data_IF_267773725723
#
_entry.id   IF_267773725723
#
_cell.length_a   1.000
_cell.length_b   1.000
_cell.length_c   1.000
_cell.angle_alpha   90.00
_cell.angle_beta   90.00
_cell.angle_gamma   90.00
#
_symmetry.space_group_name_H-M   'P 1'
#
loop_
_entity.id
_entity.type
_entity.pdbx_description
1 polymer ?
#
# COMPACT_ATOMS: atom_id res chain seq x y z
N UNK A 1 9.20 -10.90 4.07
CA UNK A 1 8.89 -12.76 4.55
C UNK A 1 7.67 -12.98 3.99
N UNK A 2 6.29 -13.16 4.33
CA UNK A 2 5.08 -13.51 4.38
C UNK A 2 4.31 -12.50 2.82
N UNK A 3 4.70 -11.72 2.91
CA UNK A 3 4.09 -10.60 1.59
C UNK A 3 5.73 -11.23 0.15
N UNK A 4 6.22 -11.52 0.25
CA UNK A 4 7.66 -11.31 -0.41
C UNK A 4 7.65 -13.07 -0.62
N UNK A 5 9.14 -13.26 0.08
CA UNK A 5 9.32 -14.79 0.13
C UNK A 5 8.62 -15.48 0.02
N UNK A 6 7.61 -16.06 0.91
CA UNK A 6 6.98 -17.46 1.02
C UNK A 6 5.89 -16.91 0.61
N UNK A 7 4.95 -16.41 -0.14
CA UNK A 7 4.28 -16.05 -1.08
C UNK A 7 4.78 -16.44 -2.51
N UNK A 8 6.24 -15.49 -2.96
CA UNK A 8 6.50 -16.40 -4.40
C UNK A 8 6.46 -17.74 -4.19
N UNK A 9 7.10 -18.12 -3.04
CA UNK A 9 7.60 -19.60 -2.98
C UNK A 9 6.06 -20.38 -2.91
N UNK A 10 5.41 -20.62 -2.58
CA UNK A 10 3.66 -20.92 -1.97
C UNK A 10 3.23 -21.08 -3.03
N UNK A 11 3.68 -20.24 -4.18
CA UNK A 11 3.07 -20.10 -5.46
C UNK A 11 3.96 -20.50 -6.69
N UNK A 12 4.91 -20.72 -6.38
CA UNK A 12 5.76 -21.53 -7.38
C UNK A 12 5.58 -22.85 -6.81
N UNK A 13 5.58 -23.58 -6.00
CA UNK A 13 5.01 -25.03 -4.97
C UNK A 13 3.59 -25.28 -5.36
N UNK A 14 2.46 -24.65 -5.68
CA UNK A 14 0.84 -24.46 -6.01
C UNK A 14 1.07 -24.61 -7.28
N UNK A 15 1.48 -24.16 -8.21
CA UNK A 15 2.14 -24.42 -9.55
C UNK A 15 2.51 -25.96 -10.19
N UNK A 16 3.70 -26.01 -9.78
CA UNK A 16 4.26 -27.16 -9.56
C UNK A 16 3.34 -28.14 -9.30
N UNK A 17 2.94 -28.29 -8.26
CA UNK A 17 1.59 -29.35 -7.39
C UNK A 17 0.37 -29.55 -8.81
N UNK A 18 0.12 -28.36 -9.43
CA UNK A 18 -0.85 -28.48 -10.64
C UNK A 18 -0.64 -29.39 -11.81
N UNK A 19 0.79 -28.82 -12.03
CA UNK A 19 1.35 -29.89 -13.00
C UNK A 19 1.65 -31.74 -12.89
N UNK A 20 2.00 -31.57 -11.16
CA UNK A 20 2.54 -33.09 -10.76
C UNK A 20 1.17 -33.54 -10.69
N UNK A 21 0.44 -33.09 -10.61
CA UNK A 21 -1.28 -34.10 -10.45
C UNK A 21 -1.97 -33.86 -11.63
N UNK A 22 -1.80 -33.38 -12.47
CA UNK A 22 -1.67 -34.19 -14.62
C UNK A 22 -1.17 -35.05 -14.58
N UNK A 23 -0.02 -35.49 -14.17
CA UNK A 23 0.41 -36.60 -14.21
C UNK A 23 -0.04 -37.38 -13.44
N UNK A 24 -0.09 -38.93 -14.35
CA UNK A 24 -0.87 -40.02 -13.35
C UNK A 24 0.46 -41.06 -12.57
N UNK A 25 1.43 -40.63 -12.54
CA UNK A 25 2.34 -41.51 -12.00
C UNK A 25 3.02 -40.90 -10.85
N UNK A 26 2.90 -39.73 -10.87
CA UNK A 26 3.31 -38.77 -9.81
C UNK A 26 2.88 -38.89 -7.76
N UNK A 27 3.89 -39.42 -7.50
CA UNK A 27 3.91 -39.88 -5.96
C UNK A 27 4.59 -38.41 -5.42
N UNK A 28 4.04 -37.81 -4.05
CA UNK A 28 4.13 -36.79 -3.22
C UNK A 28 5.63 -37.83 -2.14
N UNK A 29 6.90 -36.58 -2.23
CA UNK A 29 7.77 -37.47 -1.47
C UNK A 29 7.34 -37.66 0.14
N UNK A 30 7.36 -38.18 0.87
CA UNK A 30 6.68 -38.51 2.31
C UNK A 30 7.57 -37.77 3.07
N UNK A 31 6.66 -37.09 4.26
CA UNK A 31 8.02 -37.04 5.26
C UNK A 31 9.00 -38.22 6.23
N UNK A 32 10.35 -38.22 5.75
CA UNK A 32 11.32 -38.80 6.81
C UNK A 32 11.86 -38.42 7.46
N UNK A 33 11.45 -38.52 8.80
CA UNK A 33 11.87 -37.72 9.99
C UNK A 33 13.61 -38.19 10.29
N UNK A 34 13.89 -39.30 9.58
CA UNK A 34 15.26 -39.84 10.03
C UNK A 34 16.16 -39.19 8.87
N UNK A 35 15.96 -38.64 8.09
CA UNK A 35 16.72 -37.42 6.54
C UNK A 35 16.92 -36.30 6.95
N UNK A 36 18.88 -36.66 7.14
CA UNK A 36 19.42 -35.41 8.30
C UNK A 36 19.28 -34.07 6.79
N UNK A 37 18.96 -34.32 5.70
CA UNK A 37 18.63 -33.46 4.73
C UNK A 37 17.46 -32.34 5.22
N UNK A 38 16.33 -33.11 5.84
CA UNK A 38 15.33 -32.20 6.33
C UNK A 38 15.62 -31.11 6.87
N UNK A 39 15.52 -29.81 7.19
CA UNK A 39 15.94 -28.95 7.96
C UNK A 39 14.66 -28.31 8.74
N UNK A 40 13.68 -29.17 8.50
CA UNK A 40 12.44 -28.36 9.12
C UNK A 40 12.54 -29.18 10.53
N UNK A 41 11.75 -29.07 11.40
CA UNK A 41 11.21 -29.52 12.93
C UNK A 41 9.48 -28.92 13.07
N UNK A 42 9.26 -29.26 14.12
CA UNK A 42 8.00 -29.29 14.75
C UNK A 42 8.37 -28.29 15.48
N UNK A 43 7.02 -27.10 15.41
CA UNK A 43 7.21 -25.86 16.20
C UNK A 43 6.00 -25.64 17.22
N UNK A 44 6.19 -25.69 18.19
CA UNK A 44 4.63 -25.20 18.82
C UNK A 44 4.19 -23.96 18.68
N UNK A 45 2.54 -23.62 18.65
CA UNK A 45 2.13 -22.12 18.72
C UNK A 45 3.03 -21.42 19.84
N UNK A 46 3.42 -20.28 18.88
CA UNK A 46 3.90 -18.99 19.48
C UNK A 46 2.82 -18.94 20.52
N UNK A 47 3.52 -18.37 22.07
CA UNK A 47 2.20 -17.15 22.65
C UNK A 47 2.75 -16.04 23.11
N UNK A 48 2.41 -15.02 23.75
CA UNK A 48 3.10 -14.05 24.22
C UNK A 48 4.07 -13.89 24.91
N UNK A 49 4.25 -15.19 25.65
CA UNK A 49 5.33 -15.09 26.87
C UNK A 49 6.65 -15.33 25.65
N UNK A 50 6.73 -16.02 24.74
CA UNK A 50 7.59 -15.97 23.77
C UNK A 50 8.19 -14.43 23.10
N UNK A 51 7.23 -13.56 23.26
CA UNK A 51 7.65 -12.06 22.61
C UNK A 51 8.21 -11.55 23.60
N UNK A 52 8.01 -11.71 25.30
CA UNK A 52 8.28 -11.15 26.74
C UNK A 52 9.78 -10.12 26.17
N UNK A 53 9.98 -9.09 26.37
CA UNK A 53 11.40 -8.56 26.73
C UNK A 53 11.24 -7.54 27.93
N UNK A 54 12.45 -7.39 28.37
CA UNK A 54 12.16 -5.26 28.98
C UNK A 54 13.36 -4.87 28.26
N UNK A 55 13.03 -3.49 28.15
CA UNK A 55 13.59 -2.63 27.55
C UNK A 55 15.64 -2.63 28.34
N UNK A 56 15.90 -3.23 28.70
CA UNK A 56 17.17 -3.58 29.28
C UNK A 56 17.70 -4.31 28.25
N UNK A 57 16.71 -4.83 27.60
CA UNK A 57 17.65 -5.53 26.21
C UNK A 57 18.39 -5.00 25.18
N UNK A 58 19.11 -5.48 24.13
CA UNK A 58 19.37 -4.68 22.84
C UNK A 58 18.21 -4.34 22.08
N UNK A 59 18.28 -3.26 21.55
CA UNK A 59 17.14 -2.82 20.22
C UNK A 59 17.35 -4.13 19.29
N UNK A 60 17.85 -4.58 18.92
CA UNK A 60 17.83 -5.66 17.86
C UNK A 60 16.94 -6.82 18.07
N UNK A 61 17.24 -6.99 19.85
CA UNK A 61 16.51 -8.98 20.20
C UNK A 61 15.17 -7.97 20.62
N UNK A 62 14.89 -6.80 20.53
CA UNK A 62 13.26 -6.77 21.19
C UNK A 62 12.65 -6.20 19.76
N UNK A 63 13.43 -5.74 18.34
CA UNK A 63 12.82 -5.48 17.36
C UNK A 63 12.60 -6.74 16.79
N UNK A 64 13.88 -7.53 16.89
CA UNK A 64 13.10 -9.40 16.35
C UNK A 64 12.02 -9.59 16.87
N UNK A 65 11.76 -9.45 18.23
CA UNK A 65 10.30 -10.12 18.52
C UNK A 65 9.04 -9.13 18.35
N UNK A 66 9.14 -7.87 17.87
CA UNK A 66 8.01 -7.36 17.26
C UNK A 66 7.64 -7.74 16.07
N UNK A 67 9.08 -7.54 15.32
CA UNK A 67 8.63 -8.48 13.81
C UNK A 67 8.16 -9.45 13.75
N UNK A 68 8.42 -10.61 14.73
CA UNK A 68 7.77 -11.63 14.52
C UNK A 68 6.25 -11.58 15.06
N UNK A 69 5.57 -11.17 15.80
CA UNK A 69 4.17 -10.71 15.71
C UNK A 69 3.46 -9.88 15.31
N UNK A 70 4.15 -9.31 14.50
CA UNK A 70 3.70 -7.73 13.00
C UNK A 70 3.50 -8.68 11.81
N UNK A 71 1.83 -8.46 11.38
CA UNK A 71 1.57 -7.15 12.13
C UNK A 71 -0.12 -8.36 13.03
N UNK A 72 0.14 -9.58 13.20
CA UNK A 72 -0.55 -10.25 14.29
C UNK A 72 0.04 -11.46 14.77
N UNK A 73 0.19 -11.40 16.49
CA UNK A 73 -0.54 -10.42 17.23
C UNK A 73 -0.28 -9.23 17.94
N UNK A 74 0.93 -8.78 17.59
CA UNK A 74 1.34 -7.37 17.75
C UNK A 74 2.15 -8.17 19.63
N UNK A 75 3.13 -7.54 19.96
CA UNK A 75 3.85 -8.07 21.56
C UNK A 75 2.85 -6.90 22.45
N UNK A 76 2.85 -7.40 23.76
CA UNK A 76 2.44 -7.08 25.00
C UNK A 76 3.49 -6.76 25.94
N UNK A 77 3.04 -5.02 25.71
CA UNK A 77 4.19 -4.45 26.60
C UNK A 77 2.99 -3.36 27.43
N UNK A 78 3.85 -2.97 28.91
CA UNK A 78 3.28 -1.93 29.57
C UNK A 78 3.89 -0.87 29.04
N UNK A 79 2.91 0.52 28.78
CA UNK A 79 3.65 1.95 28.83
C UNK A 79 2.48 2.79 29.25
N UNK A 80 3.21 3.68 29.99
CA UNK A 80 2.27 4.55 30.65
C UNK A 80 1.35 4.58 31.39
N UNK A 81 1.35 3.35 32.36
CA UNK A 81 0.26 2.44 33.12
C UNK A 81 -0.71 1.49 32.37
N UNK A 82 -0.77 1.38 31.33
CA UNK A 82 -1.49 0.83 30.64
C UNK A 82 -0.66 -0.40 29.46
N UNK A 83 -1.44 -1.47 29.04
CA UNK A 83 -0.89 -2.18 28.37
C UNK A 83 -1.47 -2.24 26.95
N UNK A 84 -0.47 -2.51 26.11
CA UNK A 84 -0.93 -2.65 24.59
C UNK A 84 0.31 -3.70 23.68
N UNK A 85 -0.64 -3.79 22.85
CA UNK A 85 -0.26 -4.54 21.58
C UNK A 85 0.74 -3.80 20.56
N UNK A 86 2.37 -3.97 20.43
CA UNK A 86 2.81 -3.25 19.91
C UNK A 86 3.39 -3.32 18.63
N UNK A 87 3.63 -2.80 17.33
CA UNK A 87 3.51 -3.11 15.76
C UNK A 87 4.82 -1.85 14.65
N UNK A 88 5.11 -2.25 13.83
CA UNK A 88 5.97 -1.24 13.24
C UNK A 88 7.19 -1.22 13.98
N UNK A 89 7.71 -1.67 14.16
CA UNK A 89 9.31 -1.07 14.80
C UNK A 89 10.31 -0.80 13.62
N UNK A 90 10.90 0.39 14.45
CA UNK A 90 12.09 0.69 13.52
C UNK A 90 13.74 1.28 14.38
N UNK A 91 14.74 0.64 14.25
CA UNK A 91 15.76 1.15 14.99
C UNK A 91 15.72 2.70 15.12
N UNK A 92 16.60 3.27 16.09
CA UNK A 92 17.09 4.24 16.22
C UNK A 92 18.84 4.35 16.87
N UNK A 93 19.31 5.30 16.22
CA UNK A 93 20.71 5.35 16.45
C UNK A 93 21.13 6.82 17.38
N UNK A 94 20.13 7.35 17.60
CA UNK A 94 20.98 9.07 17.32
C UNK A 94 19.94 9.26 18.71
N UNK A 95 19.04 9.35 18.77
CA UNK A 95 18.17 9.52 20.23
C UNK A 95 18.80 8.28 21.30
N UNK A 96 19.10 8.74 22.80
CA UNK A 96 19.52 7.79 23.70
C UNK A 96 19.22 8.44 24.77
N UNK A 97 18.45 7.56 26.16
CA UNK A 97 17.96 7.78 27.23
C UNK A 97 17.71 6.12 27.73
N UNK A 98 17.80 7.05 29.19
CA UNK A 98 17.58 5.42 30.07
C UNK A 98 16.53 4.56 29.38
N UNK A 99 16.96 2.85 29.32
CA UNK A 99 15.91 2.13 29.29
C UNK A 99 14.91 1.77 29.60
N UNK A 100 13.16 1.98 28.76
CA UNK A 100 12.44 2.06 28.88
C UNK A 100 11.83 3.48 28.78
N UNK A 101 12.67 4.74 28.69
CA UNK A 101 11.84 5.74 28.85
C UNK A 101 11.44 6.04 27.11
N UNK A 102 10.50 7.04 27.09
CA UNK A 102 9.82 7.61 26.11
C UNK A 102 10.86 9.17 25.49
N UNK A 103 11.45 8.79 24.57
CA UNK A 103 12.52 10.00 24.32
C UNK A 103 11.38 11.10 23.41
N UNK A 104 10.93 10.67 22.23
CA UNK A 104 10.13 11.56 21.77
C UNK A 104 8.68 10.82 20.70
N UNK A 105 8.51 11.71 19.95
CA UNK A 105 7.43 11.55 19.26
C UNK A 105 7.74 12.24 17.43
N UNK A 106 7.35 11.33 16.31
CA UNK A 106 7.32 11.85 15.24
C UNK A 106 6.52 11.02 14.17
N UNK A 107 5.41 12.28 13.19
CA UNK A 107 4.70 11.43 12.45
C UNK A 107 4.11 9.98 13.12
N UNK A 108 3.24 10.63 14.19
CA UNK A 108 2.15 9.92 15.03
C UNK A 108 2.81 8.55 15.45
N UNK A 109 4.47 8.70 15.50
CA UNK A 109 5.20 7.65 15.98
C UNK A 109 5.67 7.66 17.33
N UNK A 110 6.02 6.95 18.20
CA UNK A 110 6.79 6.97 19.23
C UNK A 110 8.38 6.24 19.52
N UNK A 111 9.12 6.97 20.26
CA UNK A 111 11.03 6.38 20.79
C UNK A 111 10.88 6.03 21.85
N UNK A 112 11.17 4.64 22.06
CA UNK A 112 11.66 4.18 23.13
C UNK A 112 13.33 4.11 23.22
N UNK A 113 13.94 4.00 24.45
CA UNK A 113 15.05 3.79 24.47
C UNK A 113 15.28 2.59 25.19
N UNK A 114 16.59 1.47 24.66
CA UNK A 114 16.52 0.63 24.90
C UNK A 114 18.13 0.26 25.55
N UNK A 115 18.83 -0.49 26.15
CA UNK A 115 20.22 -0.53 26.23
C UNK A 115 21.13 -0.58 25.46
N UNK A 116 21.33 -0.22 24.14
CA UNK A 116 22.34 0.22 23.38
C UNK A 116 21.67 1.49 22.20
N UNK A 117 20.56 1.04 21.69
CA UNK A 117 19.87 2.49 21.01
C UNK A 117 18.45 2.23 21.63
N UNK A 118 17.67 3.12 20.12
CA UNK A 118 15.90 3.12 20.62
C UNK A 118 15.32 2.35 19.54
N UNK A 119 13.81 2.19 19.72
CA UNK A 119 12.58 1.89 18.85
C UNK A 119 12.34 2.75 18.92
N UNK A 120 11.59 3.63 17.10
CA UNK A 120 10.45 3.76 17.15
C UNK A 120 9.31 2.82 17.12
N UNK A 121 8.03 2.93 17.03
CA UNK A 121 7.12 2.30 17.36
C UNK A 121 5.84 3.33 16.44
N UNK A 122 5.55 2.66 15.53
CA UNK A 122 4.48 3.43 15.09
C UNK A 122 3.23 3.18 15.14
N UNK A 123 2.89 2.41 15.59
CA UNK A 123 1.66 1.33 15.75
C UNK A 123 1.35 0.79 17.67
N UNK A 124 0.06 0.88 18.00
CA UNK A 124 -0.64 0.41 19.10
C UNK A 124 -1.45 0.15 18.92
N UNK A 125 -2.08 -1.16 19.82
CA UNK A 125 -3.76 -1.40 19.56
C UNK A 125 -3.85 -1.63 21.45
N UNK A 126 -4.38 -1.03 22.43
CA UNK A 126 -4.61 -1.04 23.33
C UNK A 126 -4.99 -2.52 23.90
N UNK A 127 -4.69 -2.93 25.16
CA UNK A 127 -4.89 -4.78 25.30
C UNK A 127 -6.75 -4.47 26.18
N UNK A 128 -7.34 -4.05 24.96
CA UNK A 128 -8.71 -4.34 25.72
C UNK A 128 -10.12 -4.65 24.73
N UNK A 129 -11.19 -5.57 24.70
CA UNK A 129 -12.04 -5.61 24.16
C UNK A 129 -12.26 -4.39 23.08
N UNK A 130 -12.66 -4.52 21.57
CA UNK A 130 -12.61 -4.13 20.94
C UNK A 130 -12.18 -2.95 20.23
N UNK A 131 -10.73 -3.21 21.01
CA UNK A 131 -9.50 -2.28 20.12
C UNK A 131 -9.69 -2.11 19.14
N UNK A 132 -8.52 -1.30 18.61
CA UNK A 132 -8.09 -1.29 17.15
C UNK A 132 -6.65 -0.55 16.90
N UNK A 133 -5.96 -1.25 16.00
CA UNK A 133 -4.75 -0.63 15.62
C UNK A 133 -4.92 0.54 15.05
N UNK A 134 -3.88 1.20 16.24
CA UNK A 134 -3.91 2.68 15.66
C UNK A 134 -2.47 3.50 15.35
N UNK A 135 -2.30 4.52 15.11
CA UNK A 135 -0.71 5.29 14.96
C UNK A 135 -0.66 5.38 16.57
N UNK A 136 0.78 5.40 17.13
CA UNK A 136 1.03 5.03 18.26
C UNK A 136 0.59 6.28 19.20
N UNK A 137 0.85 7.99 18.70
CA UNK A 137 0.56 8.63 19.92
C UNK A 137 -1.23 8.74 19.49
N UNK A 138 -1.75 8.51 18.28
CA UNK A 138 -3.34 8.13 17.98
C UNK A 138 -4.19 7.52 19.67
N UNK A 139 -3.42 6.43 19.72
CA UNK A 139 -3.44 5.19 20.92
C UNK A 139 -3.30 5.59 22.10
N UNK A 140 -2.06 6.31 22.31
CA UNK A 140 -1.98 7.40 23.77
C UNK A 140 -2.74 7.96 23.97
N UNK A 141 -3.69 8.87 23.10
CA UNK A 141 -4.24 10.30 23.14
C UNK A 141 -3.81 10.91 23.74
N UNK A 142 -4.52 11.49 25.05
CA UNK A 142 -3.64 12.69 26.12
C UNK A 142 -2.25 12.33 26.88
N UNK A 143 -1.90 11.12 26.85
CA UNK A 143 -0.37 10.83 27.15
C UNK A 143 0.10 10.66 26.39
N UNK A 144 0.30 11.40 24.93
CA UNK A 144 1.14 11.39 24.17
C UNK A 144 1.29 12.91 24.01
N UNK A 145 0.86 13.94 24.86
CA UNK A 145 0.95 15.19 24.65
C UNK A 145 2.36 15.72 24.92
N UNK A 146 3.18 15.27 26.38
CA UNK A 146 3.85 15.57 26.94
C UNK A 146 5.26 15.09 25.76
N UNK A 147 5.50 14.06 25.95
CA UNK A 147 6.18 13.31 24.79
C UNK A 147 6.81 14.89 23.59
N UNK A 148 8.12 14.92 23.74
CA UNK A 148 8.69 15.66 23.06
C UNK A 148 9.12 15.36 21.28
N UNK A 149 8.68 16.54 20.70
CA UNK A 149 8.70 16.36 19.20
C UNK A 149 9.79 16.65 18.81
N UNK A 150 10.11 15.28 17.92
CA UNK A 150 11.24 15.40 17.01
C UNK A 150 11.02 15.35 15.45
N UNK A 151 11.43 16.42 15.10
CA UNK A 151 10.97 16.68 13.32
C UNK A 151 12.31 16.13 12.83
N UNK A 152 11.71 15.50 11.60
CA UNK A 152 12.54 15.11 10.22
C UNK A 152 12.23 15.37 9.06
N UNK A 153 12.61 16.40 8.35
CA UNK A 153 12.02 16.30 6.69
C UNK A 153 12.33 15.29 6.02
N UNK A 154 11.05 15.08 5.22
CA UNK A 154 11.34 14.32 3.82
C UNK A 154 12.80 14.62 3.26
N UNK A 155 13.14 15.61 3.20
CA UNK A 155 14.29 16.17 2.50
C UNK A 155 15.66 16.20 2.62
N UNK A 156 15.92 16.17 4.60
CA UNK A 156 16.38 15.51 5.55
C UNK A 156 17.45 14.27 4.88
N UNK A 157 18.58 14.02 5.00
CA UNK A 157 19.24 12.63 4.87
C UNK A 157 19.77 12.25 6.59
N UNK A 158 19.06 11.08 6.89
CA UNK A 158 19.16 10.01 7.53
C UNK A 158 20.64 10.08 7.88
N UNK A 159 21.19 10.35 9.37
CA UNK A 159 22.37 10.06 9.96
C UNK A 159 22.49 9.08 10.88
N UNK A 160 22.58 7.69 10.21
CA UNK A 160 21.85 6.71 10.87
C UNK A 160 20.66 5.43 10.54
N UNK A 161 20.29 4.91 11.29
CA UNK A 161 19.33 4.06 11.66
C UNK A 161 17.96 4.90 11.82
N UNK A 162 16.79 4.86 11.59
CA UNK A 162 15.92 5.96 11.92
C UNK A 162 14.86 5.90 11.03
N UNK A 163 13.49 6.12 11.85
CA UNK A 163 12.10 6.46 11.27
C UNK A 163 11.99 7.83 10.72
N UNK A 164 11.97 7.77 9.14
CA UNK A 164 11.04 8.32 8.36
C UNK A 164 9.89 7.91 7.44
N UNK A 165 8.91 8.05 7.56
CA UNK A 165 7.85 7.28 7.37
C UNK A 165 7.76 8.25 5.48
N UNK A 166 8.40 9.20 4.88
CA UNK A 166 8.20 9.83 3.96
C UNK A 166 9.72 10.47 3.59
N UNK A 167 10.30 9.93 2.92
CA UNK A 167 12.14 10.42 2.24
C UNK A 167 12.49 10.72 1.00
N UNK A 168 13.02 11.73 0.27
CA UNK A 168 13.54 12.04 -0.87
C UNK A 168 14.96 11.88 -0.86
N UNK A 169 14.71 11.33 -2.17
CA UNK A 169 16.55 10.62 -2.87
C UNK A 169 16.23 11.58 -3.88
N UNK A 170 17.95 11.54 -4.27
CA UNK A 170 17.44 13.21 -5.62
C UNK A 170 18.75 12.03 -6.43
N UNK A 171 19.03 11.90 -7.54
CA UNK A 171 20.05 11.37 -8.24
C UNK A 171 19.78 12.24 -9.41
N UNK A 172 21.36 12.95 -9.78
CA UNK A 172 20.60 14.21 -11.21
C UNK A 172 19.47 14.95 -11.55
N UNK A 173 18.61 15.01 -12.16
CA UNK A 173 17.34 15.24 -12.77
C UNK A 173 16.50 14.29 -12.13
N UNK A 174 16.32 12.96 -11.14
CA UNK A 174 15.46 12.51 -11.30
C UNK A 174 15.51 12.73 -9.56
N UNK A 175 13.86 12.86 -9.10
CA UNK A 175 13.75 12.62 -7.96
C UNK A 175 13.15 10.95 -7.28
N UNK A 176 13.59 10.53 -6.15
CA UNK A 176 12.71 9.28 -5.79
C UNK A 176 11.91 9.47 -4.45
N UNK A 177 10.78 9.80 -4.35
CA UNK A 177 10.08 10.05 -3.08
C UNK A 177 9.49 8.47 -2.89
N UNK A 178 10.08 8.19 -1.27
CA UNK A 178 9.42 6.70 -0.70
C UNK A 178 8.64 7.48 0.37
N UNK A 179 7.49 6.67 0.74
CA UNK A 179 5.78 6.73 1.49
C UNK A 179 6.27 5.46 1.78
N UNK A 180 6.19 4.72 3.40
CA UNK A 180 5.81 3.55 3.76
C UNK A 180 5.08 3.49 4.86
N UNK A 181 3.88 4.02 4.34
CA UNK A 181 2.98 4.05 5.14
C UNK A 181 2.40 2.45 5.70
N UNK A 182 2.15 2.70 7.54
CA UNK A 182 1.82 1.04 7.58
C UNK A 182 1.08 0.60 6.34
N UNK A 183 0.81 -0.74 6.67
CA UNK A 183 -0.53 -1.45 5.97
C UNK A 183 -0.86 -0.54 4.58
N UNK A 184 0.21 0.34 3.80
CA UNK A 184 -0.59 1.15 2.93
C UNK A 184 -1.59 1.76 3.42
N UNK A 185 -2.06 1.90 3.97
CA UNK A 185 -2.95 3.06 4.93
C UNK A 185 -2.68 4.52 5.63
N UNK A 186 -3.55 4.91 4.43
CA UNK A 186 -2.91 6.71 4.25
C UNK A 186 -4.26 7.88 4.81
N UNK A 187 -3.78 8.17 6.34
CA UNK A 187 -4.45 9.07 7.00
C UNK A 187 -4.48 10.59 6.40
N UNK A 188 -5.20 11.49 6.45
CA UNK A 188 -5.45 12.87 6.19
C UNK A 188 -4.09 13.48 6.28
N UNK A 189 -3.54 13.65 7.39
CA UNK A 189 -2.07 13.96 7.73
C UNK A 189 -0.95 13.38 6.41
N UNK A 190 -0.68 12.00 6.59
CA UNK A 190 0.28 11.71 5.36
C UNK A 190 -0.38 11.96 4.07
N UNK A 191 -1.57 12.17 3.21
CA UNK A 191 -1.69 12.27 2.53
C UNK A 191 -1.10 13.77 1.91
N UNK A 192 -1.63 14.73 3.20
CA UNK A 192 -0.78 16.28 2.78
C UNK A 192 0.51 16.02 3.01
N UNK A 193 1.39 15.39 3.48
CA UNK A 193 2.67 15.83 4.01
C UNK A 193 3.44 15.25 2.71
N UNK A 194 2.59 13.72 1.89
CA UNK A 194 3.31 13.18 0.63
C UNK A 194 2.82 14.43 -0.43
N UNK A 195 1.85 15.04 -0.42
CA UNK A 195 1.36 15.88 -1.59
C UNK A 195 2.32 17.07 -1.18
N UNK A 196 2.84 17.83 -0.14
CA UNK A 196 3.70 18.92 0.37
C UNK A 196 4.76 18.48 -0.61
N UNK A 197 5.51 17.11 -0.12
CA UNK A 197 6.54 16.70 -0.43
C UNK A 197 7.17 16.46 -1.53
N UNK A 198 5.80 16.10 -2.81
CA UNK A 198 5.75 16.41 -4.31
C UNK A 198 5.80 17.78 -4.59
N UNK A 199 5.37 18.46 -3.57
CA UNK A 199 5.42 20.38 -4.48
C UNK A 199 6.98 20.68 -4.28
N UNK A 200 7.15 20.55 -3.01
CA UNK A 200 8.37 20.88 -2.84
C UNK A 200 9.46 20.54 -3.56
N UNK A 201 9.65 18.84 -4.36
CA UNK A 201 10.44 18.18 -5.10
C UNK A 201 10.23 18.94 -5.99
N UNK A 202 9.23 19.42 -6.60
CA UNK A 202 8.83 20.06 -8.34
C UNK A 202 9.46 21.42 -7.94
N UNK A 203 10.02 21.55 -7.42
CA UNK A 203 10.56 23.31 -7.15
C UNK A 203 12.26 23.00 -7.40
N UNK A 204 12.65 21.56 -7.29
CA UNK A 204 13.69 21.79 -7.76
C UNK A 204 14.25 21.22 -8.88
N UNK A 205 15.60 21.46 -9.36
CA UNK A 205 16.20 21.11 -10.74
C UNK A 205 16.13 19.64 -11.27
N UNK A 206 14.57 18.86 -11.48
CA UNK A 206 14.45 17.36 -11.67
C UNK A 206 13.84 17.56 -12.69
N UNK A 207 13.32 16.33 -13.77
CA UNK A 207 12.67 16.06 -14.96
C UNK A 207 11.74 15.14 -14.72
N UNK A 208 12.19 14.20 -13.59
CA UNK A 208 11.67 12.69 -13.85
C UNK A 208 11.39 12.70 -11.85
N UNK A 209 10.08 12.21 -12.07
CA UNK A 209 9.60 11.61 -10.14
C UNK A 209 9.44 10.60 -10.08
N UNK A 210 9.73 9.42 -9.45
CA UNK A 210 9.29 8.15 -9.34
C UNK A 210 8.70 8.45 -7.59
N UNK A 211 7.48 7.96 -7.98
CA UNK A 211 7.21 7.48 -6.38
C UNK A 211 6.90 6.14 -5.87
N UNK A 212 7.79 5.75 -4.98
CA UNK A 212 8.02 4.39 -4.68
C UNK A 212 7.61 3.68 -3.97
N UNK A 213 6.84 4.41 -2.98
CA UNK A 213 5.91 4.09 -2.21
C UNK A 213 6.28 3.33 -0.94
N UNK A 214 5.75 2.20 -0.51
CA UNK A 214 5.77 1.44 0.93
C UNK A 214 6.38 -0.15 0.10
N UNK A 215 7.18 -0.91 0.58
CA UNK A 215 7.96 -1.99 0.38
C UNK A 215 7.13 -3.54 0.09
N UNK A 216 5.73 -2.83 1.30
CA UNK A 216 5.13 -4.48 1.49
C UNK A 216 3.79 -3.81 0.53
N UNK A 217 3.07 -3.01 1.18
CA UNK A 217 2.12 -2.64 0.71
C UNK A 217 2.47 -1.19 -0.04
N UNK A 218 2.24 -0.79 -1.25
CA UNK A 218 2.54 0.65 -1.84
C UNK A 218 1.27 1.58 -1.42
N UNK A 219 -0.11 1.11 -1.58
CA UNK A 219 -0.57 2.51 -1.11
C UNK A 219 -2.27 1.31 -1.18
N UNK A 220 -3.00 1.24 -0.57
CA UNK A 220 -4.51 0.72 0.01
C UNK A 220 -5.32 2.36 0.00
N UNK A 221 -5.33 3.55 -0.10
CA UNK A 221 -6.15 4.32 0.09
C UNK A 221 -6.38 5.20 1.68
N UNK A 222 -7.46 5.44 1.83
CA UNK A 222 -7.73 5.98 3.00
C UNK A 222 -7.35 4.92 4.47
N UNK A 223 -7.44 5.70 5.70
CA UNK A 223 -6.77 4.98 6.62
C UNK A 223 -8.05 4.74 7.81
N UNK A 224 -8.94 3.90 6.95
CA UNK A 224 -10.17 2.88 7.63
C UNK A 224 -9.83 2.96 9.35
N UNK A 225 -9.08 2.75 9.73
CA UNK A 225 -8.25 2.27 11.30
C UNK A 225 -8.55 4.00 12.38
N UNK A 226 -8.06 4.99 11.44
CA UNK A 226 -7.83 6.25 11.77
C UNK A 226 -9.54 7.11 11.67
N UNK A 227 -9.85 6.81 10.77
CA UNK A 227 -11.46 7.37 10.61
C UNK A 227 -12.72 6.21 11.47
N UNK A 228 -12.13 5.13 11.38
CA UNK A 228 -12.60 4.65 12.92
C UNK A 228 -12.68 4.60 14.36
N UNK A 229 -11.90 5.23 14.63
CA UNK A 229 -11.05 6.25 15.55
C UNK A 229 -11.90 7.14 15.47
N UNK A 230 -12.41 8.46 14.74
CA UNK A 230 -12.57 9.60 14.85
C UNK A 230 -14.00 9.43 15.71
N UNK A 231 -13.89 11.20 16.44
CA UNK A 231 -15.28 11.52 17.32
C UNK A 231 -16.33 11.07 16.11
N UNK A 232 -16.14 11.58 15.01
CA UNK A 232 -16.99 11.76 13.71
C UNK A 232 -16.54 11.20 12.29
N UNK A 233 -16.42 9.80 12.22
CA UNK A 233 -15.86 8.54 11.29
C UNK A 233 -16.42 9.32 9.82
N UNK A 234 -17.30 9.89 9.47
CA UNK A 234 -18.07 10.36 8.46
C UNK A 234 -17.13 12.11 7.90
N UNK A 235 -17.08 12.81 8.85
CA UNK A 235 -16.10 13.84 8.85
C UNK A 235 -14.86 13.28 8.37
N UNK A 236 -13.97 12.32 9.33
CA UNK A 236 -12.65 11.63 8.80
C UNK A 236 -12.55 11.44 7.45
N UNK A 237 -13.61 10.57 7.06
CA UNK A 237 -13.91 9.80 6.28
C UNK A 237 -13.77 10.97 5.19
N UNK A 238 -14.74 12.04 4.94
CA UNK A 238 -14.97 13.33 3.92
C UNK A 238 -13.42 13.93 3.82
N UNK A 239 -12.76 14.05 5.23
CA UNK A 239 -11.40 15.05 5.13
C UNK A 239 -10.36 13.93 4.62
N UNK A 240 -10.39 12.59 4.84
CA UNK A 240 -9.60 11.80 4.45
C UNK A 240 -9.68 11.56 2.81
N UNK A 241 -11.08 11.67 2.15
CA UNK A 241 -10.87 11.03 0.48
C UNK A 241 -10.75 12.63 0.16
N UNK A 242 -10.70 13.82 0.74
CA UNK A 242 -10.16 15.07 -0.16
C UNK A 242 -8.87 15.25 -0.20
N UNK A 243 -8.56 14.96 1.15
CA UNK A 243 -6.93 14.81 0.95
C UNK A 243 -5.97 13.86 0.07
N UNK A 244 -6.45 12.67 -0.15
CA UNK A 244 -5.88 11.82 -1.27
C UNK A 244 -6.88 11.76 -2.40
N UNK A 245 -7.54 12.70 -2.65
CA UNK A 245 -7.87 13.42 -4.54
C UNK A 245 -6.81 14.85 -4.57
N UNK A 246 -6.58 15.83 -3.35
CA UNK A 246 -5.61 16.61 -3.40
C UNK A 246 -4.25 16.02 -4.16
N UNK A 247 -3.86 14.62 -3.32
CA UNK A 247 -2.58 14.10 -3.74
C UNK A 247 -2.37 14.21 -5.22
N UNK A 248 -3.31 13.42 -5.57
CA UNK A 248 -3.83 12.87 -6.72
C UNK A 248 -3.80 13.74 -7.55
N UNK A 249 -4.62 15.13 -7.35
CA UNK A 249 -4.38 16.14 -8.42
C UNK A 249 -3.08 16.72 -8.98
N UNK A 250 -2.24 16.76 -7.63
CA UNK A 250 -1.33 17.24 -7.51
C UNK A 250 -0.02 16.61 -8.42
N UNK A 251 -0.34 15.31 -8.65
CA UNK A 251 0.49 14.37 -9.74
C UNK A 251 -0.34 14.71 -10.59
N UNK A 252 -1.44 14.65 -11.03
CA UNK A 252 -1.67 14.87 -12.72
C UNK A 252 -1.70 15.94 -12.93
N UNK A 253 -1.56 17.01 -12.52
CA UNK A 253 -1.17 18.46 -12.50
C UNK A 253 -0.01 19.05 -12.33
N UNK A 254 1.47 18.07 -12.69
CA UNK A 254 2.68 17.86 -12.81
C UNK A 254 3.51 18.31 -14.57
N UNK A 255 2.61 19.10 -14.79
CA UNK A 255 2.77 19.10 -16.71
C UNK A 255 4.43 19.18 -17.15
N UNK A 256 5.30 19.76 -16.39
CA UNK A 256 6.57 19.55 -16.48
C UNK A 256 7.54 18.37 -15.86
N UNK A 257 6.89 17.56 -14.87
CA UNK A 257 7.78 16.67 -14.63
C UNK A 257 7.01 15.17 -15.02
N UNK A 258 8.10 14.30 -15.66
CA UNK A 258 7.60 12.60 -16.00
C UNK A 258 7.38 11.93 -14.56
N UNK A 259 6.59 11.23 -14.08
CA UNK A 259 5.82 10.66 -13.40
C UNK A 259 6.13 9.35 -13.25
N UNK A 260 6.98 8.57 -12.89
CA UNK A 260 7.10 6.96 -12.77
C UNK A 260 6.27 6.48 -10.89
N UNK A 261 4.55 5.84 -11.08
CA UNK A 261 4.82 5.15 -10.41
C UNK A 261 5.38 3.77 -10.32
N UNK A 262 5.93 3.00 -9.06
CA UNK A 262 6.75 2.07 -8.74
C UNK A 262 6.24 1.58 -7.80
N UNK A 263 5.22 0.22 -8.42
CA UNK A 263 4.42 -0.65 -7.49
C UNK A 263 4.92 -1.41 -6.83
N UNK A 264 6.12 -1.91 -5.62
CA UNK A 264 7.34 -2.33 -4.98
C UNK A 264 6.46 -3.84 -4.64
N UNK A 265 4.63 -3.12 -3.95
CA UNK A 265 4.15 -4.07 -2.74
C UNK A 265 2.25 -4.05 -3.31
N UNK A 266 1.18 -4.26 -3.45
CA UNK A 266 0.62 -4.45 -3.46
C UNK A 266 0.18 -3.21 -3.24
N UNK A 267 -1.41 -3.06 -4.18
CA UNK A 267 -1.97 -1.51 -4.14
C UNK A 267 -3.40 -1.80 -4.32
N UNK A 268 -4.19 -1.55 -3.19
CA UNK A 268 -5.91 -1.33 -3.29
C UNK A 268 -6.56 -0.52 -2.64
N UNK A 269 -8.01 -0.23 -3.47
CA UNK A 269 -8.87 1.11 -3.31
C UNK A 269 -8.26 1.42 -4.19
N UNK A 270 -8.47 3.35 -3.57
CA UNK A 270 -7.68 4.18 -3.70
C UNK A 270 -6.40 4.05 -3.98
N UNK A 271 -5.25 3.06 -3.57
CA UNK A 271 -4.69 3.30 -4.04
C UNK A 271 -3.43 2.54 -4.80
N UNK A 272 -5.21 2.15 -5.77
CA UNK A 272 -4.65 2.06 -7.16
C UNK A 272 -4.73 2.96 -8.37
N UNK A 273 -5.92 4.03 -7.94
CA UNK A 273 -5.81 4.88 -8.61
C UNK A 273 -4.67 6.27 -8.31
N UNK A 274 -4.22 6.27 -6.92
CA UNK A 274 -2.97 7.42 -7.04
C UNK A 274 -1.92 6.60 -7.59
N UNK A 275 -1.47 5.19 -7.95
CA UNK A 275 -0.59 4.84 -8.98
C UNK A 275 -1.21 5.37 -10.19
N UNK A 276 -2.16 5.41 -10.86
CA UNK A 276 -2.37 5.62 -12.34
C UNK A 276 -2.69 7.07 -12.76
N UNK A 277 -2.37 8.01 -11.90
CA UNK A 277 -2.10 9.35 -11.72
C UNK A 277 -0.79 9.81 -12.63
N UNK A 278 0.36 8.55 -12.40
CA UNK A 278 1.61 8.74 -13.37
C UNK A 278 1.40 8.76 -14.86
N UNK A 279 2.28 9.44 -15.14
CA UNK A 279 2.79 8.71 -16.81
C UNK A 279 3.11 7.12 -16.98
N UNK A 280 4.12 6.85 -16.31
CA UNK A 280 4.31 5.17 -16.33
C UNK A 280 3.96 5.19 -14.83
N UNK A 281 3.06 3.29 -15.23
CA UNK A 281 2.79 3.10 -14.01
C UNK A 281 3.72 1.71 -14.34
N UNK A 282 4.69 0.89 -13.20
CA UNK A 282 5.21 -0.36 -13.53
C UNK A 282 5.19 -1.02 -12.33
N UNK A 283 5.16 -2.40 -12.03
CA UNK A 283 5.12 -3.24 -11.08
C UNK A 283 6.21 -4.51 -10.82
N UNK A 284 6.47 -4.36 -9.51
CA UNK A 284 6.94 -5.66 -9.34
C UNK A 284 6.26 -6.78 -9.89
N UNK A 285 7.07 -8.20 -9.71
CA UNK A 285 5.90 -9.32 -10.29
C UNK A 285 5.59 -10.22 -8.98
N UNK A 286 4.39 -10.98 -8.97
CA UNK A 286 3.65 -11.58 -8.07
C UNK A 286 2.66 -10.30 -7.24
N UNK A 287 2.84 -9.22 -7.40
CA UNK A 287 2.07 -7.60 -6.68
C UNK A 287 0.65 -8.29 -7.06
N UNK A 288 -0.14 -8.03 -6.07
CA UNK A 288 -2.01 -7.69 -6.41
C UNK A 288 -2.34 -6.37 -6.15
N UNK A 289 -3.38 -6.25 -7.04
CA UNK A 289 -3.71 -4.93 -7.11
C UNK A 289 -5.83 -5.17 -7.29
N UNK A 290 -6.29 -4.38 -6.52
CA UNK A 290 -7.60 -4.33 -5.86
C UNK A 290 -8.12 -3.36 -6.77
N UNK A 291 -9.02 -2.54 -7.69
CA UNK A 291 -9.35 -1.54 -8.32
C UNK A 291 -10.72 -1.16 -8.05
N UNK A 292 -10.63 -1.46 -6.84
CA UNK A 292 -12.37 -1.35 -6.55
C UNK A 292 -12.34 -1.14 -5.09
N UNK A 293 -13.58 -0.45 -4.58
CA UNK A 293 -13.61 0.23 -3.60
C UNK A 293 -15.23 -0.25 -2.93
N UNK A 294 -15.92 -0.35 -4.11
CA UNK A 294 -17.09 -1.01 -3.96
C UNK A 294 -17.58 -2.30 -2.77
N UNK A 295 -16.59 -3.13 -2.36
CA UNK A 295 -16.97 -3.90 -1.29
C UNK A 295 -16.55 -3.52 -0.20
N UNK A 296 -16.37 -2.23 0.35
CA UNK A 296 -16.11 -1.26 1.05
C UNK A 296 -17.47 -0.84 1.18
N UNK A 297 -18.88 -0.42 0.54
CA UNK A 297 -19.56 0.59 0.30
C UNK A 297 -19.39 1.72 0.06
N UNK A 298 -18.04 1.57 -1.51
CA UNK A 298 -17.43 3.21 -1.74
C UNK A 298 -17.67 3.00 -3.38
N UNK A 299 -17.97 4.16 -3.21
CA UNK A 299 -17.93 4.23 -5.07
C UNK A 299 -16.29 5.08 -5.12
N UNK A 300 -15.82 5.80 -4.82
CA UNK A 300 -14.60 6.07 -4.63
C UNK A 300 -14.08 7.46 -5.57
N UNK A 301 -13.80 8.05 -5.09
CA UNK A 301 -13.32 9.75 -5.02
C UNK A 301 -11.95 9.73 -5.86
N UNK A 302 -10.97 9.39 -6.14
CA UNK A 302 -9.78 9.29 -6.52
C UNK A 302 -9.55 9.19 -8.28
N UNK A 303 -10.21 10.23 -8.72
CA UNK A 303 -10.27 10.31 -10.07
C UNK A 303 -10.19 8.94 -10.76
N UNK A 304 -11.05 7.92 -10.68
CA UNK A 304 -10.57 6.57 -10.72
C UNK A 304 -11.63 6.83 -12.31
N UNK A 305 -12.71 7.59 -12.23
CA UNK A 305 -13.36 7.89 -13.50
C UNK A 305 -12.96 8.86 -14.84
N UNK A 306 -11.40 9.35 -14.51
CA UNK A 306 -10.68 9.80 -15.61
C UNK A 306 -9.65 8.87 -15.47
N UNK A 307 -8.79 7.98 -14.38
CA UNK A 307 -7.57 7.58 -14.79
C UNK A 307 -7.71 6.31 -15.30
N UNK A 308 -8.63 5.40 -14.85
CA UNK A 308 -8.81 3.95 -15.00
C UNK A 308 -9.50 3.59 -16.77
N UNK A 309 -10.24 4.36 -16.66
CA UNK A 309 -11.14 4.36 -18.10
C UNK A 309 -10.30 4.97 -19.76
N UNK A 310 -9.22 5.58 -18.93
CA UNK A 310 -8.40 6.39 -19.86
C UNK A 310 -7.10 5.69 -20.35
N UNK A 311 -7.03 4.15 -19.20
CA UNK A 311 -6.20 3.08 -19.42
C UNK A 311 -6.54 1.80 -20.56
N UNK A 312 -7.39 1.30 -19.77
CA UNK A 312 -8.29 -0.03 -20.25
C UNK A 312 -9.81 0.06 -20.88
N UNK A 313 -10.05 1.82 -21.20
CA UNK A 313 -11.64 1.79 -21.73
C UNK A 313 -12.36 1.28 -20.44
N UNK A 314 -13.60 2.21 -21.35
CA UNK A 314 -14.55 2.64 -19.93
C UNK A 314 -15.33 1.19 -19.43
N UNK A 315 -16.14 0.17 -20.91
CA UNK A 315 -16.18 -1.09 -20.76
C UNK A 315 -15.61 -1.98 -19.87
N UNK A 316 -14.20 -2.14 -19.56
CA UNK A 316 -13.34 -2.71 -18.91
C UNK A 316 -13.48 -1.99 -17.40
N UNK A 317 -13.40 -0.90 -17.56
CA UNK A 317 -13.35 -0.17 -16.20
C UNK A 317 -14.56 -0.17 -15.27
N UNK A 318 -15.70 -0.05 -15.92
CA UNK A 318 -17.45 -0.60 -15.30
C UNK A 318 -17.03 -1.95 -15.14
N UNK A 319 -16.59 -2.74 -15.73
CA UNK A 319 -16.81 -4.30 -15.51
C UNK A 319 -16.12 -4.81 -14.02
N UNK A 320 -15.05 -4.41 -13.94
CA UNK A 320 -14.10 -4.55 -13.35
C UNK A 320 -14.33 -3.67 -11.77
N UNK A 321 -14.47 -3.22 -11.54
CA UNK A 321 -15.14 -2.23 -10.32
C UNK A 321 -16.26 -2.59 -10.30
N UNK A 322 -17.36 -3.37 -10.38
CA UNK A 322 -18.69 -4.05 -10.25
C UNK A 322 -18.36 -5.30 -9.91
N UNK A 323 -16.76 -5.96 -10.29
CA UNK A 323 -16.89 -7.65 -10.30
C UNK A 323 -15.95 -7.98 -8.55
N UNK A 324 -15.20 -6.92 -8.12
CA UNK A 324 -14.42 -6.43 -7.39
C UNK A 324 -13.52 -7.42 -7.14
N UNK A 325 -12.69 -7.74 -8.39
CA UNK A 325 -11.74 -8.97 -7.89
C UNK A 325 -10.39 -8.90 -7.91
N UNK A 326 -9.55 -9.14 -7.67
CA UNK A 326 -8.20 -8.84 -7.50
C UNK A 326 -7.24 -9.40 -8.79
N UNK A 327 -6.26 -8.42 -9.26
CA UNK A 327 -5.52 -8.72 -10.57
C UNK A 327 -3.82 -9.14 -10.16
N UNK A 328 -3.56 -10.10 -10.35
CA UNK A 328 -2.22 -9.93 -10.96
C UNK A 328 -1.50 -9.16 -11.99
N UNK A 329 -0.29 -8.74 -11.32
CA UNK A 329 0.06 -8.11 -12.69
C UNK A 329 0.16 -8.17 -13.45
N UNK A 330 0.54 -9.98 -14.75
CA UNK A 330 0.60 -10.43 -15.49
C UNK A 330 -0.73 -9.79 -16.53
N UNK A 331 -1.70 -10.78 -15.58
CA UNK A 331 -3.01 -9.86 -15.94
C UNK A 331 -3.40 -8.32 -16.75
N UNK A 332 -2.79 -7.36 -15.31
CA UNK A 332 -2.83 -5.84 -15.24
C UNK A 332 -1.48 -5.34 -16.41
N UNK A 333 -1.01 -6.03 -16.89
CA UNK A 333 -0.04 -5.64 -17.64
C UNK A 333 -0.58 -5.71 -18.96
N UNK A 334 -1.27 -7.06 -19.63
CA UNK A 334 -2.30 -8.07 -20.65
C UNK A 334 -3.07 -6.77 -20.92
N UNK A 335 -3.97 -6.27 -20.06
CA UNK A 335 -5.10 -4.88 -20.67
C UNK A 335 -4.63 -3.86 -20.77
N UNK A 336 -2.88 -3.57 -20.60
CA UNK A 336 -2.80 -2.15 -20.26
C UNK A 336 -2.87 -1.09 -19.26
N UNK A 337 -3.54 -1.71 -17.76
CA UNK A 337 -3.53 -0.99 -16.68
C UNK A 337 -2.07 -0.86 -16.39
N UNK A 338 -0.98 -1.65 -16.59
CA UNK A 338 0.27 -1.39 -16.23
C UNK A 338 1.24 -1.59 -17.49
N UNK A 339 1.81 -0.36 -17.57
CA UNK A 339 3.11 -0.52 -18.37
C UNK A 339 4.05 -1.04 -18.70
N UNK A 340 4.60 -1.96 -17.25
CA UNK A 340 5.37 -2.78 -17.75
C UNK A 340 5.55 -3.76 -15.81
N UNK A 341 6.09 -4.68 -15.97
CA UNK A 341 6.46 -5.53 -14.76
C UNK A 341 7.43 -6.59 -15.28
N UNK A 342 8.77 -6.37 -13.99
CA UNK A 342 9.68 -7.34 -13.85
C UNK A 342 9.95 -6.99 -12.53
N UNK A 343 11.25 -8.01 -12.30
CA UNK A 343 11.84 -8.28 -10.72
C UNK A 343 10.80 -9.25 -10.28
N UNK A 344 11.30 -9.94 -9.33
CA UNK A 344 10.84 -10.79 -8.40
C UNK A 344 11.09 -10.65 -7.01
N UNK A 345 12.11 -9.99 -7.15
CA UNK A 345 12.20 -9.54 -5.40
C UNK A 345 12.22 -7.37 -5.49
N UNK A 346 11.73 -7.23 -4.13
CA UNK A 346 12.07 -6.03 -4.02
C UNK A 346 13.44 -4.99 -4.36
N UNK A 347 15.06 -5.62 -4.22
CA UNK A 347 15.94 -5.49 -4.63
C UNK A 347 15.98 -4.92 -6.23
N UNK A 348 15.74 -6.11 -6.40
CA UNK A 348 15.83 -6.18 -8.91
C UNK A 348 14.62 -4.80 -8.92
N UNK A 349 13.37 -4.87 -8.46
CA UNK A 349 12.63 -4.07 -9.08
C UNK A 349 13.10 -2.68 -9.24
N UNK A 350 13.88 -2.48 -7.56
CA UNK A 350 14.35 -0.87 -7.30
C UNK A 350 15.68 -0.84 -7.88
N UNK A 351 16.40 -2.01 -8.43
CA UNK A 351 17.36 -1.85 -9.64
C UNK A 351 16.98 -1.30 -10.95
N UNK A 352 16.16 -2.13 -11.30
CA UNK A 352 15.32 -1.47 -12.47
C UNK A 352 14.79 -0.51 -12.95
N UNK A 353 14.07 -0.46 -12.01
CA UNK A 353 13.21 1.04 -11.90
C UNK A 353 14.16 2.31 -11.95
N UNK A 354 15.11 2.72 -11.03
CA UNK A 354 16.22 3.48 -11.34
C UNK A 354 17.20 3.44 -12.86
N UNK A 355 16.80 2.41 -12.84
CA UNK A 355 17.74 2.46 -14.31
C UNK A 355 16.81 2.44 -15.25
N UNK A 356 15.45 2.27 -15.47
CA UNK A 356 14.57 2.69 -16.31
C UNK A 356 14.13 4.21 -16.00
N UNK A 357 14.11 4.32 -15.08
CA UNK A 357 14.13 6.17 -15.06
C UNK A 357 15.86 7.29 -15.67
N UNK A 358 16.98 6.41 -15.34
CA UNK A 358 17.82 7.37 -15.98
C UNK A 358 17.87 7.07 -17.51
N UNK A 359 17.14 6.39 -18.09
CA UNK A 359 17.23 5.66 -19.47
C UNK A 359 16.17 6.52 -20.22
N UNK A 360 14.64 6.53 -19.34
CA UNK A 360 14.11 7.49 -20.06
C UNK A 360 14.62 9.80 -19.73
N UNK A 361 15.01 9.89 -18.41
CA UNK A 361 15.59 10.85 -18.46
C UNK A 361 16.72 11.38 -19.67
N UNK A 362 17.64 9.89 -20.31
CA UNK A 362 18.46 10.22 -21.31
C UNK A 362 17.82 10.81 -22.92
N UNK A 363 16.58 10.28 -22.78
CA UNK A 363 15.76 9.50 -24.37
C UNK A 363 16.65 11.32 -24.79
N UNK A 364 16.42 11.30 -25.81
CA UNK A 364 16.91 12.73 -27.09
C UNK A 364 15.85 13.62 -27.37
N UNK A 365 14.50 12.85 -27.39
CA UNK A 365 13.04 13.72 -26.97
C UNK A 365 12.40 13.31 -26.16
N UNK A 366 13.26 13.30 -24.75
CA UNK A 366 12.37 13.86 -23.31
C UNK A 366 11.81 14.86 -23.28
N UNK A 367 12.22 16.03 -23.98
CA UNK A 367 11.01 17.29 -24.11
C UNK A 367 9.78 16.85 -24.55
N UNK A 368 9.60 15.92 -25.59
CA UNK A 368 8.82 15.67 -26.84
C UNK A 368 7.53 14.77 -25.72
N UNK A 369 8.31 13.71 -25.01
CA UNK A 369 7.25 13.42 -23.97
C UNK A 369 6.67 14.35 -22.89
N UNK A 370 7.37 15.18 -22.44
CA UNK A 370 6.39 16.42 -21.61
C UNK A 370 5.35 17.18 -22.61
N UNK A 371 5.86 17.46 -23.68
CA UNK A 371 4.92 18.67 -24.80
C UNK A 371 3.64 17.50 -24.93
N UNK A 372 3.90 16.14 -25.44
CA UNK A 372 2.92 15.18 -25.38
C UNK A 372 1.63 15.16 -24.36
N UNK A 373 2.37 14.80 -22.89
CA UNK A 373 1.89 14.90 -21.51
C UNK A 373 0.93 16.75 -21.77
N UNK A 374 1.42 17.61 -21.90
CA UNK A 374 0.75 19.07 -21.91
C UNK A 374 -0.22 18.95 -22.61
N UNK A 375 0.05 18.35 -23.89
CA UNK A 375 -1.37 18.55 -25.09
C UNK A 375 -2.23 17.25 -24.56
N UNK A 376 -1.81 16.64 -23.97
CA UNK A 376 -2.86 15.72 -23.88
C UNK A 376 -4.05 15.98 -22.89
N UNK A 377 -3.40 16.99 -21.84
CA UNK A 377 -4.20 17.21 -20.67
C UNK A 377 -4.62 18.66 -21.06
N UNK A 378 -4.07 19.13 -21.86
CA UNK A 378 -5.34 20.31 -22.09
C UNK A 378 -6.40 19.98 -23.35
N UNK A 379 -6.14 18.63 -23.63
CA UNK A 379 -7.34 17.92 -24.54
C UNK A 379 -8.62 17.18 -23.66
N UNK A 380 -7.89 16.72 -22.33
CA UNK A 380 -8.68 15.89 -21.87
C UNK A 380 -9.20 17.18 -20.94
N UNK A 381 -8.78 18.24 -20.49
CA UNK A 381 -9.57 19.37 -19.76
C UNK A 381 -10.71 19.71 -20.57
N UNK A 382 -10.55 19.59 -22.00
CA UNK A 382 -11.59 20.58 -22.77
C UNK A 382 -12.84 19.55 -23.22
N UNK A 383 -12.58 18.34 -22.66
CA UNK A 383 -13.51 17.04 -23.12
C UNK A 383 -14.27 17.01 -21.70
N UNK A 384 -13.38 17.33 -20.21
CA UNK A 384 -14.15 17.42 -19.25
C UNK A 384 -13.32 17.32 -18.55
N UNK A 385 -13.40 18.68 -17.58
CA UNK A 385 -12.50 19.70 -16.44
C UNK A 385 -12.24 18.19 -15.57
N UNK A 386 -10.83 18.22 -14.55
CA UNK A 386 -10.49 17.41 -14.00
C UNK A 386 -11.79 17.93 -12.82
N UNK A 387 -12.27 18.93 -12.21
CA UNK A 387 -12.84 19.72 -11.17
C UNK A 387 -14.34 18.42 -11.57
N UNK A 388 -14.47 18.68 -12.41
CA UNK A 388 -15.98 18.19 -13.58
C UNK A 388 -16.08 16.90 -12.58
N UNK A 389 -15.03 15.63 -12.61
CA UNK A 389 -14.71 14.32 -12.38
C UNK A 389 -14.77 14.44 -10.86
N UNK A 390 -13.53 15.13 -10.19
CA UNK A 390 -13.86 15.07 -8.80
C UNK A 390 -15.32 15.19 -7.91
N UNK A 391 -16.17 16.40 -8.44
CA UNK A 391 -17.37 16.69 -7.84
C UNK A 391 -18.36 15.93 -8.34
N UNK A 392 -18.60 14.51 -9.42
CA UNK A 392 -19.45 14.48 -9.53
C UNK A 392 -18.99 12.47 -8.74
N UNK A 393 -17.20 12.52 -8.66
CA UNK A 393 -17.54 11.16 -7.53
C UNK A 393 -17.24 11.28 -5.93
N UNK A 394 -17.22 13.09 -5.59
CA UNK A 394 -17.37 13.31 -4.03
C UNK A 394 -18.71 13.29 -4.18
N UNK A 395 -19.94 13.67 -5.02
CA UNK A 395 -21.59 13.52 -4.19
C UNK A 395 -21.74 12.49 -4.72
N UNK A 396 -21.02 10.80 -5.36
CA UNK A 396 -21.22 9.74 -4.70
C UNK A 396 -20.83 9.85 -3.45
N UNK A 397 -19.68 10.15 -3.39
CA UNK A 397 -19.42 9.61 -1.85
C UNK A 397 -19.86 10.38 -0.32
N UNK A 398 -20.43 11.65 -0.90
CA UNK A 398 -20.96 12.07 0.09
C UNK A 398 -22.05 11.37 0.62
N UNK A 399 -22.76 10.69 -0.37
CA UNK A 399 -24.39 9.68 -0.17
C UNK A 399 -23.17 8.15 0.39
N UNK A 400 -22.06 7.93 -0.17
CA UNK A 400 -21.76 6.61 0.91
C UNK A 400 -21.15 7.47 2.53
N UNK A 401 -20.98 8.42 2.59
CA UNK A 401 -20.30 8.39 3.98
C UNK A 401 -21.40 9.19 4.99
N UNK A 402 -22.54 10.12 4.32
CA UNK A 402 -23.41 10.92 5.38
C UNK A 402 -24.40 10.43 5.32
N UNK A 403 -24.94 9.43 4.54
CA UNK A 403 -26.60 8.54 4.31
C UNK A 403 -26.08 7.22 3.63
N UNK A 404 -24.76 6.75 4.24
CA UNK A 404 -25.08 5.38 4.72
C UNK A 404 -25.30 4.29 3.46
N UNK A 405 -25.29 5.32 1.95
CA UNK A 405 -26.40 4.71 1.20
C UNK A 405 -25.85 2.94 0.51
N UNK A 406 -24.62 2.73 0.71
CA UNK A 406 -24.19 1.41 0.72
C UNK A 406 -23.50 0.79 1.76
N UNK A 407 -23.94 1.20 2.95
CA UNK A 407 -23.51 0.56 3.88
C UNK A 407 -22.08 0.67 4.27
N UNK A 408 -21.32 2.08 4.17
CA UNK A 408 -19.84 1.76 4.40
C UNK A 408 -19.67 1.55 5.54
N UNK A 409 -20.33 2.15 6.80
CA UNK A 409 -19.83 2.59 8.10
C UNK A 409 -19.54 0.97 8.80
N UNK A 410 -20.86 0.01 8.81
CA UNK A 410 -21.09 -1.07 9.01
C UNK A 410 -19.69 -2.17 8.37
N UNK A 411 -19.45 -2.17 7.37
CA UNK A 411 -18.24 -2.56 6.23
C UNK A 411 -17.05 -2.43 7.13
N UNK A 412 -16.99 -0.75 6.80
CA UNK A 412 -15.72 -0.36 7.72
C UNK A 412 -15.38 -0.97 9.03
N UNK A 413 -16.55 -0.70 10.18
CA UNK A 413 -16.73 -1.39 11.37
C UNK A 413 -15.99 -2.78 11.00
N UNK A 414 -16.69 -3.95 10.35
CA UNK A 414 -16.34 -5.15 10.29
C UNK A 414 -14.84 -5.62 9.83
N UNK A 415 -14.66 -4.68 8.93
CA UNK A 415 -12.91 -4.58 8.78
C UNK A 415 -11.99 -4.17 9.35
N UNK A 416 -12.16 -3.29 10.56
CA UNK A 416 -11.12 -2.66 10.95
C UNK A 416 -11.22 -3.74 12.51
N UNK A 417 -12.56 -4.23 12.75
CA UNK A 417 -12.57 -5.20 14.07
C UNK A 417 -12.24 -6.73 13.95
N UNK A 418 -11.94 -7.03 12.25
CA UNK A 418 -11.88 -8.30 12.20
C UNK A 418 -12.82 -8.79 12.25
N UNK A 419 -14.09 -8.49 11.81
CA UNK A 419 -15.17 -9.46 12.11
C UNK A 419 -16.07 -9.79 11.06
N UNK A 420 -15.64 -11.52 10.72
CA UNK A 420 -15.95 -12.34 9.67
C UNK A 420 -17.21 -12.55 9.59
N UNK A 421 -18.44 -12.52 8.97
CA UNK A 421 -19.50 -12.99 8.63
C UNK A 421 -19.51 -14.39 8.10
N UNK A 422 -19.75 -15.31 9.00
CA UNK A 422 -19.82 -17.00 8.74
C UNK A 422 -20.71 -17.19 7.27
N UNK A 423 -21.85 -16.54 7.46
CA UNK A 423 -22.93 -16.58 6.25
C UNK A 423 -22.66 -16.15 4.66
N UNK A 424 -21.38 -15.02 4.76
CA UNK A 424 -21.14 -14.98 3.57
C UNK A 424 -19.75 -15.67 3.01
N UNK A 425 -19.67 -16.49 3.85
CA UNK A 425 -18.80 -17.58 3.68
C UNK A 425 -19.61 -18.80 2.53
N UNK A 426 -20.49 -18.94 2.87
CA UNK A 426 -21.63 -19.78 2.61
C UNK A 426 -22.11 -19.65 0.66
N UNK A 427 -22.08 -17.89 0.50
CA UNK A 427 -22.29 -17.69 -0.53
C UNK A 427 -21.48 -18.07 -1.45
N UNK A 428 -20.13 -19.29 -0.95
CA UNK A 428 -19.18 -19.69 -2.44
C UNK A 428 -19.16 -21.18 -2.66
N UNK A 429 -20.39 -21.32 -2.00
CA UNK A 429 -20.61 -22.64 -2.35
C UNK A 429 -21.34 -23.32 -3.45
N UNK A 430 -22.36 -22.15 -3.79
CA UNK A 430 -23.47 -22.21 -5.08
C UNK A 430 -23.02 -21.38 -6.15
N UNK A 431 -21.40 -20.79 -5.73
CA UNK A 431 -20.96 -20.05 -7.51
C UNK A 431 -19.99 -21.08 -8.08
N UNK A 432 -20.75 -20.92 -9.19
CA UNK A 432 -19.74 -21.71 -10.28
C UNK A 432 -18.50 -20.52 -10.81
N UNK A 433 -17.60 -20.98 -9.77
CA UNK A 433 -16.42 -19.82 -10.24
C UNK A 433 -15.23 -20.30 -11.37
N UNK A 434 -15.58 -21.83 -11.51
CA UNK A 434 -14.73 -21.75 -12.55
C UNK A 434 -15.45 -21.51 -14.36
N UNK A 435 -16.87 -21.74 -14.47
CA UNK A 435 -17.42 -21.22 -15.62
C UNK A 435 -17.78 -19.39 -15.25
N UNK A 436 -17.64 -18.75 -14.29
CA UNK A 436 -17.30 -17.74 -14.52
C UNK A 436 -15.70 -16.90 -14.59
N UNK A 437 -14.76 -17.82 -14.07
CA UNK A 437 -13.64 -17.70 -14.72
C UNK A 437 -13.25 -17.95 -16.02
N UNK A 438 -13.86 -19.40 -16.49
CA UNK A 438 -13.42 -19.54 -17.30
C UNK A 438 -14.48 -18.83 -18.92
N UNK A 439 -15.99 -18.29 -18.60
CA UNK A 439 -15.96 -17.00 -19.54
C UNK A 439 -14.98 -15.86 -19.51
N UNK A 440 -14.72 -15.37 -18.55
CA UNK A 440 -13.41 -14.60 -18.13
C UNK A 440 -12.56 -14.87 -18.95
N UNK A 441 -11.82 -16.23 -19.23
CA UNK A 441 -10.64 -16.81 -19.75
C UNK A 441 -11.17 -17.15 -21.49
N UNK A 442 -12.28 -17.15 -21.56
CA UNK A 442 -13.24 -17.70 -23.08
C UNK A 442 -12.92 -16.43 -23.46
N UNK A 443 -13.66 -15.65 -22.96
CA UNK A 443 -13.83 -14.06 -23.36
C UNK A 443 -12.46 -13.47 -24.25
N UNK A 444 -11.73 -13.47 -23.13
CA UNK A 444 -9.92 -13.22 -23.32
C UNK A 444 -9.30 -13.80 -24.60
N UNK A 445 -9.54 -15.45 -24.24
CA UNK A 445 -9.09 -16.15 -25.80
C UNK A 445 -9.47 -15.70 -27.19
N UNK A 446 -10.93 -15.37 -27.35
CA UNK A 446 -11.74 -15.56 -28.46
C UNK A 446 -12.47 -13.87 -28.97
N UNK A 447 -11.70 -13.18 -28.03
CA UNK A 447 -11.44 -11.49 -28.52
C UNK A 447 -10.57 -11.45 -29.39
N UNK A 448 -10.48 -11.45 -30.73
CA UNK A 448 -9.59 -11.17 -31.24
C UNK A 448 -9.57 -9.71 -31.70
N UNK A 449 -8.14 -9.36 -30.46
CA UNK A 449 -7.98 -8.21 -30.46
C UNK A 449 -7.08 -7.40 -31.94
N UNK A 450 -8.65 -6.73 -32.59
CA UNK A 450 -8.54 -6.58 -34.16
C UNK A 450 -7.35 -4.95 -34.03
N UNK A 451 -6.08 -5.20 -34.01
CA UNK A 451 -5.19 -4.18 -34.18
C UNK A 451 -4.97 -3.76 -35.50
N UNK A 452 -6.34 -3.48 -36.24
CA UNK A 452 -6.48 -2.78 -37.71
C UNK A 452 -7.89 -1.68 -37.54
N UNK A 453 -7.30 -0.54 -36.99
CA UNK A 453 -7.57 0.71 -37.42
C UNK A 453 -7.29 1.41 -37.86
N UNK A 454 -6.39 1.44 -38.94
CA UNK A 454 -5.63 2.60 -40.28
C UNK A 454 -6.57 3.83 -40.11
N UNK A 455 -6.48 4.54 -39.48
CA UNK A 455 -6.67 5.75 -39.90
C UNK A 455 -6.29 6.14 -41.39
N UNK A 456 -7.36 5.95 -41.89
CA UNK A 456 -7.52 7.25 -43.51
C UNK A 456 -7.30 8.40 -42.65
#
# INVERSE_FOLDING_TARGET
MYRHEVTQAAVNGLLESIVNFQKKDFRPIDLDDKDSSIKGQWNRRTQQSDYKFTWSENANDILRKINAADSSPGVLIDLLGESYFVFGGHLEENLTGAAGQILAKRNKAICIACRDKAIWLTQLKANRDGAIKLPATIALAEKSIDIPLVELSPFEKKQGQTFQEIYYQEENEIAYIHFDFYNGAMDTDQCNRLRKTIVEAKKRAIKLIVLMGGKDIWSNGIHLNVIENANNPADESWANINAIDDLILEIIQSPNHYIIAALQGNAGAGGVALALAGDKVVAREGIVLNPHTKNMGLYGSEYWTYLLPKRIGIEKANHFTQQCLPWGTKLAKEIGLLDDVFGQTAFEFRKHTKKMAKEIVALPYFDKLLLAKKFQRKKDERVKPLEKYRTEELEKMYDNFYNNNQGYHEKRFRFVHKIFDPTHGQSVEDRDWYSSRRKIYRRRKWEAIDYARKVR
#
